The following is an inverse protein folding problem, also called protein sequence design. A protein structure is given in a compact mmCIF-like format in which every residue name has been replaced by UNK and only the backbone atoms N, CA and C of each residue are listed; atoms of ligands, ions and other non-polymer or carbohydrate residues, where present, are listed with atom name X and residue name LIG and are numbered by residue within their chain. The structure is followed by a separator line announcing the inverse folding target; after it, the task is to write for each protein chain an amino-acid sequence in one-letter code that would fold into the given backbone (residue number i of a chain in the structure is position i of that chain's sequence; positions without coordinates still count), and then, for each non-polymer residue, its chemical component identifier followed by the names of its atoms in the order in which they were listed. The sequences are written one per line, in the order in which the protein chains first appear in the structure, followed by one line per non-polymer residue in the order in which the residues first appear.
data_IF_428503325301
#
_entry.id   IF_428503325301
#
_cell.length_a   1.000
_cell.length_b   1.000
_cell.length_c   1.000
_cell.angle_alpha   90.00
_cell.angle_beta   90.00
_cell.angle_gamma   90.00
#
_symmetry.space_group_name_H-M   'P 1'
#
loop_
_entity.id
_entity.type
_entity.pdbx_description
1 polymer ?
#
# COMPACT_ATOMS: atom_id res chain seq x y z
N UNK A 1 -0.88 -9.15 10.77
CA UNK A 1 0.27 -10.13 9.54
C UNK A 1 0.29 -9.26 8.75
N UNK A 2 1.95 -9.08 8.83
CA UNK A 2 2.73 -8.60 7.58
C UNK A 2 2.56 -9.64 7.19
N UNK A 3 2.30 -9.25 5.52
CA UNK A 3 2.79 -9.76 4.07
C UNK A 3 4.08 -9.50 4.04
N UNK A 4 4.92 -10.51 3.21
CA UNK A 4 6.30 -10.49 2.61
C UNK A 4 6.08 -9.28 1.89
N UNK A 5 7.09 -8.29 1.80
CA UNK A 5 7.02 -7.39 0.90
C UNK A 5 7.15 -7.62 -0.36
N UNK A 6 7.98 -8.88 -0.73
CA UNK A 6 8.38 -9.47 -2.37
C UNK A 6 6.89 -10.50 -3.24
N UNK A 7 5.77 -10.10 -2.23
CA UNK A 7 4.20 -10.65 -2.57
C UNK A 7 3.74 -9.20 -3.47
N UNK A 8 3.94 -8.56 -3.63
CA UNK A 8 3.61 -7.56 -4.03
C UNK A 8 3.95 -7.43 -5.85
N UNK A 9 2.97 -7.99 -6.48
CA UNK A 9 2.92 -7.77 -8.05
C UNK A 9 3.05 -6.35 -8.82
N UNK A 10 2.61 -5.50 -7.76
CA UNK A 10 2.35 -3.95 -8.73
C UNK A 10 2.38 -3.30 -7.79
N UNK A 11 3.51 -2.25 -8.09
CA UNK A 11 4.11 -1.13 -6.69
C UNK A 11 3.69 0.16 -7.80
N UNK A 12 3.60 1.72 -6.94
CA UNK A 12 3.95 2.45 -7.38
C UNK A 12 4.27 3.47 -6.19
N UNK A 13 5.26 4.28 -6.45
CA UNK A 13 5.62 5.08 -6.00
C UNK A 13 5.05 6.55 -5.79
N UNK A 14 4.11 7.08 -4.79
CA UNK A 14 3.18 8.81 -5.28
C UNK A 14 3.27 9.28 -4.12
N UNK A 15 3.22 10.61 -3.84
CA UNK A 15 2.67 11.36 -2.79
C UNK A 15 1.52 10.91 -2.05
N UNK A 16 1.31 10.96 -0.85
CA UNK A 16 -0.10 10.59 -0.22
C UNK A 16 -0.23 11.23 0.82
N UNK A 17 -1.77 11.68 1.26
CA UNK A 17 -1.98 12.37 2.54
C UNK A 17 -3.34 11.85 2.57
N UNK A 18 -3.60 12.33 3.85
CA UNK A 18 -4.93 11.46 4.51
C UNK A 18 -5.84 12.74 4.63
N UNK A 19 -7.14 13.13 3.99
CA UNK A 19 -8.68 14.06 4.13
C UNK A 19 -8.87 14.52 5.49
N UNK A 20 -8.67 15.40 6.25
CA UNK A 20 -9.27 15.21 7.61
C UNK A 20 -10.52 16.43 7.80
N UNK A 21 -10.55 17.59 6.94
CA UNK A 21 -11.54 18.38 6.78
C UNK A 21 -12.94 18.09 5.90
N UNK A 22 -12.74 17.44 4.79
CA UNK A 22 -14.27 17.54 4.25
C UNK A 22 -15.12 16.63 5.14
N UNK A 23 -16.85 16.95 5.02
CA UNK A 23 -17.59 16.54 4.98
C UNK A 23 -18.19 15.19 4.73
N UNK A 24 -17.47 14.28 3.95
CA UNK A 24 -17.81 13.25 2.86
C UNK A 24 -16.77 12.68 2.54
N UNK A 25 -15.83 13.13 2.94
CA UNK A 25 -14.66 12.16 2.54
C UNK A 25 -13.18 12.93 3.73
N UNK A 26 -13.72 12.80 4.92
CA UNK A 26 -12.37 12.94 6.49
C UNK A 26 -12.34 11.37 6.39
N UNK A 27 -10.76 10.84 6.07
CA UNK A 27 -10.43 9.51 6.36
C UNK A 27 -9.80 9.25 5.18
N UNK A 28 -10.27 10.13 3.69
CA UNK A 28 -9.57 9.23 2.54
C UNK A 28 -8.43 9.30 2.65
N UNK A 29 -7.67 8.56 1.91
CA UNK A 29 -6.62 8.56 1.21
C UNK A 29 -6.42 9.09 0.07
N UNK A 30 -5.66 10.44 -0.39
CA UNK A 30 -5.09 11.32 -1.25
C UNK A 30 -4.16 10.92 -1.77
N UNK A 31 -4.46 10.29 -3.47
CA UNK A 31 -2.77 10.29 -4.36
C UNK A 31 -2.73 11.22 -5.26
N UNK A 32 -1.71 11.49 -5.08
CA UNK A 32 -1.22 12.53 -6.14
C UNK A 32 -0.46 11.57 -7.78
N UNK A 33 -1.76 11.91 -8.69
CA UNK A 33 -1.05 10.84 -9.51
C UNK A 33 -0.65 11.44 -10.70
N UNK A 34 -0.15 12.91 -10.47
CA UNK A 34 0.29 13.47 -11.79
C UNK A 34 1.77 13.66 -11.89
N UNK A 35 2.45 13.26 -13.18
CA UNK A 35 3.52 12.86 -13.61
C UNK A 35 4.41 14.12 -13.16
N UNK A 36 3.85 15.12 -13.22
CA UNK A 36 4.56 16.26 -12.94
C UNK A 36 5.50 16.66 -11.58
N UNK A 37 6.66 15.99 -11.46
CA UNK A 37 7.73 16.63 -10.55
C UNK A 37 8.10 18.03 -10.54
N UNK A 38 7.21 18.60 -10.29
CA UNK A 38 7.03 20.51 -10.65
C UNK A 38 7.52 20.80 -9.02
N UNK A 39 8.80 21.41 -8.85
CA UNK A 39 9.91 22.22 -7.86
C UNK A 39 8.78 23.05 -6.65
N UNK A 40 8.93 22.18 -6.12
CA UNK A 40 8.65 22.50 -4.32
C UNK A 40 7.61 21.41 -4.06
N UNK A 41 7.48 20.12 -4.45
CA UNK A 41 6.77 19.47 -3.74
C UNK A 41 7.42 18.63 -2.87
N UNK A 42 7.23 18.12 -1.48
CA UNK A 42 7.67 17.16 -0.49
C UNK A 42 7.98 15.99 -0.63
N UNK A 43 8.93 15.66 -1.20
CA UNK A 43 9.73 14.10 -1.26
C UNK A 43 9.12 13.22 -0.17
N UNK A 44 9.21 13.89 1.15
CA UNK A 44 8.75 13.16 2.59
C UNK A 44 7.94 12.38 2.39
N UNK A 45 6.28 12.71 1.70
CA UNK A 45 5.40 12.44 1.27
C UNK A 45 5.26 11.10 0.34
N UNK A 46 6.37 10.49 -0.43
CA UNK A 46 6.28 9.68 -1.03
C UNK A 46 5.82 8.43 -0.54
N UNK A 47 5.37 7.56 -0.78
CA UNK A 47 4.91 6.32 0.23
C UNK A 47 4.73 5.08 -1.21
N UNK A 48 5.22 3.98 -0.74
CA UNK A 48 4.95 2.92 -2.01
C UNK A 48 3.33 2.06 -1.31
N UNK A 49 2.73 2.19 -2.90
CA UNK A 49 1.62 2.01 -2.73
C UNK A 49 1.55 0.54 -3.97
N UNK A 50 0.65 -0.84 -2.73
CA UNK A 50 0.52 -1.75 -3.45
C UNK A 50 -0.70 -1.42 -3.86
N UNK A 51 -0.56 -1.95 -5.53
CA UNK A 51 -1.77 -1.85 -6.35
C UNK A 51 -2.30 -3.32 -6.28
N UNK A 52 -0.88 -4.59 -6.57
CA UNK A 52 -1.50 -5.79 -7.05
C UNK A 52 -0.11 -6.92 -5.84
N UNK A 53 -1.41 -7.70 -5.60
CA UNK A 53 -0.87 -8.88 -4.39
C UNK A 53 -0.68 -10.38 -5.29
N UNK A 54 0.32 -11.46 -4.86
CA UNK A 54 0.93 -12.78 -5.83
C UNK A 54 -0.68 -13.00 -4.29
N UNK A 55 -1.74 -13.40 -5.01
CA UNK A 55 -3.03 -14.31 -4.02
C UNK A 55 -2.29 -15.81 -3.63
N UNK A 56 -1.75 -16.46 -4.92
CA UNK A 56 -1.51 -18.18 -4.32
C UNK A 56 -0.69 -17.98 -3.25
N UNK A 57 0.66 -16.86 -3.27
CA UNK A 57 1.31 -17.44 -2.60
C UNK A 57 1.01 -16.94 -1.29
N UNK A 58 0.07 -15.74 -1.10
CA UNK A 58 0.00 -15.50 0.57
C UNK A 58 -1.02 -16.30 1.11
N UNK A 59 -1.89 -16.91 -0.06
CA UNK A 59 -2.55 -18.36 0.57
C UNK A 59 -1.74 -19.44 0.66
N UNK A 60 -0.55 -19.72 0.27
CA UNK A 60 -0.11 -20.67 0.57
C UNK A 60 0.49 -20.35 2.62
N UNK A 61 1.18 -19.48 2.48
CA UNK A 61 2.11 -18.91 3.41
C UNK A 61 1.26 -18.55 4.83
N UNK A 62 -0.46 -18.49 4.37
CA UNK A 62 -0.97 -18.34 5.66
C UNK A 62 -1.23 -19.48 6.43
N UNK A 63 -1.54 -20.99 4.93
CA UNK A 63 -2.15 -22.16 5.48
C UNK A 63 -0.57 -22.81 5.91
N UNK A 64 0.29 -22.51 5.72
CA UNK A 64 1.39 -22.88 6.00
C UNK A 64 1.44 -22.01 7.53
N UNK A 65 1.56 -21.03 7.68
CA UNK A 65 1.02 -20.54 9.68
C UNK A 65 0.68 -21.16 10.78
N UNK A 66 -1.06 -21.56 9.68
CA UNK A 66 -1.65 -22.18 10.35
C UNK A 66 -1.54 -23.38 11.09
N UNK A 67 -1.13 -24.57 9.74
CA UNK A 67 -0.78 -25.80 10.03
C UNK A 67 0.41 -25.72 11.22
N UNK A 68 1.55 -25.11 11.08
CA UNK A 68 3.01 -24.58 12.31
C UNK A 68 2.29 -24.73 13.70
N UNK A 69 0.71 -24.02 14.02
CA UNK A 69 0.21 -24.16 15.16
C UNK A 69 -0.46 -24.79 15.41
N UNK A 70 -0.84 -25.98 14.95
CA UNK A 70 -1.89 -27.26 15.39
C UNK A 70 -0.94 -28.31 15.23
N UNK A 71 0.19 -28.07 14.87
CA UNK A 71 1.52 -29.15 14.74
C UNK A 71 2.29 -28.86 16.09
#
# INVERSE_FOLDING_TARGET
MLVDPTAATEVLTRPVRVELRGEHTRGTTVVDRRDNRGPGRPEDTAVRLVLGVDRDRVVREVLDGVLAVVS
#
